data_IF_364852262464
#
_entry.id   IF_364852262464
#
_cell.length_a   1.000
_cell.length_b   1.000
_cell.length_c   1.000
_cell.angle_alpha   90.00
_cell.angle_beta   90.00
_cell.angle_gamma   90.00
#
_symmetry.space_group_name_H-M   'P 1'
#
loop_
_entity.id
_entity.type
_entity.pdbx_description
1 polymer ?
#
# COMPACT_ATOMS: atom_id res chain seq x y z
N UNK A 1 15.38 9.77 -8.05
CA UNK A 1 14.22 8.64 -8.36
C UNK A 1 13.90 8.52 -6.58
N UNK A 2 12.68 8.96 -6.17
CA UNK A 2 12.80 8.65 -4.60
C UNK A 2 11.34 7.15 -5.04
N UNK A 3 11.75 6.47 -3.83
CA UNK A 3 10.97 4.94 -4.46
C UNK A 3 10.11 4.84 -2.83
N UNK A 4 8.84 5.03 -2.61
CA UNK A 4 8.56 4.59 -1.59
C UNK A 4 7.53 2.95 -1.72
N UNK A 5 7.41 2.05 -0.49
CA UNK A 5 7.38 1.02 -0.64
C UNK A 5 6.30 1.26 0.27
N UNK A 6 4.88 0.54 -0.04
CA UNK A 6 3.60 1.02 0.58
C UNK A 6 2.87 -0.29 1.21
N UNK A 7 3.21 -1.28 1.08
CA UNK A 7 3.11 -2.30 1.43
C UNK A 7 3.83 -3.75 0.90
N UNK A 8 4.20 -4.57 1.61
CA UNK A 8 4.92 -5.61 1.47
C UNK A 8 4.78 -6.93 1.23
N UNK A 9 3.28 -7.38 1.69
CA UNK A 9 2.31 -8.36 1.70
C UNK A 9 2.15 -8.86 0.52
N UNK A 10 2.00 -10.29 0.41
CA UNK A 10 1.27 -11.26 -0.41
C UNK A 10 0.36 -10.62 -0.88
N UNK A 11 -0.67 -11.73 -1.70
CA UNK A 11 -1.79 -10.88 -2.22
C UNK A 11 -2.76 -11.36 -1.19
N UNK A 12 -3.62 -10.01 -0.80
CA UNK A 12 -4.48 -10.54 0.45
C UNK A 12 -4.10 -9.79 1.66
N UNK A 13 -2.77 -9.49 1.47
CA UNK A 13 -1.85 -9.07 2.31
C UNK A 13 -1.83 -10.19 3.97
N UNK A 14 -1.20 -9.13 4.90
CA UNK A 14 -0.93 -10.11 6.14
C UNK A 14 -1.79 -9.55 7.21
N UNK A 15 -2.79 -9.84 8.29
CA UNK A 15 -3.40 -11.04 7.82
C UNK A 15 -3.90 -11.05 6.33
N UNK A 16 -4.27 -11.36 6.15
CA UNK A 16 -5.61 -11.43 4.82
C UNK A 16 -6.46 -12.04 5.32
N UNK A 17 -7.76 -11.39 5.38
CA UNK A 17 -8.96 -11.05 5.72
C UNK A 17 -9.73 -12.71 6.17
N UNK A 18 -9.47 -13.19 5.11
CA UNK A 18 -9.85 -14.41 5.18
C UNK A 18 -9.34 -15.64 5.46
N UNK A 19 -8.09 -15.40 5.98
CA UNK A 19 -7.44 -16.36 6.66
C UNK A 19 -6.85 -16.77 7.74
N UNK A 20 -6.85 -18.13 8.17
CA UNK A 20 -6.44 -18.49 9.68
C UNK A 20 -5.50 -18.76 9.93
N UNK A 21 -4.64 -18.91 9.19
CA UNK A 21 -3.36 -20.00 8.93
C UNK A 21 -2.47 -19.15 10.25
N UNK A 22 -1.21 -19.73 10.90
CA UNK A 22 -0.57 -19.94 11.84
C UNK A 22 -0.44 -18.75 11.71
N UNK A 23 0.42 -18.31 11.00
CA UNK A 23 1.12 -16.25 10.60
C UNK A 23 0.13 -15.61 10.72
N UNK A 24 -0.99 -15.55 10.41
CA UNK A 24 -2.35 -14.38 10.09
C UNK A 24 -2.51 -14.80 11.39
N UNK A 25 -3.23 -15.74 11.84
CA UNK A 25 -3.33 -15.54 13.22
C UNK A 25 -2.29 -14.81 14.66
N UNK A 26 -1.20 -15.05 14.12
CA UNK A 26 -0.28 -14.27 14.91
C UNK A 26 -0.29 -12.73 14.86
N UNK A 27 -0.13 -12.31 13.46
CA UNK A 27 -0.33 -10.91 13.18
C UNK A 27 -1.76 -10.28 13.66
N UNK A 28 -2.93 -10.63 14.01
CA UNK A 28 -3.98 -10.38 14.23
C UNK A 28 -3.77 -10.04 16.17
N UNK A 29 -3.28 -11.14 16.42
CA UNK A 29 -3.56 -11.19 18.06
C UNK A 29 -2.32 -10.01 18.52
N UNK A 30 -1.31 -9.30 17.50
CA UNK A 30 -0.49 -8.73 18.22
C UNK A 30 0.82 -9.30 19.04
N UNK A 31 0.84 -10.19 18.55
CA UNK A 31 1.96 -10.92 19.45
C UNK A 31 3.50 -10.39 19.30
N UNK A 32 3.29 -9.80 18.50
CA UNK A 32 4.76 -8.91 18.00
C UNK A 32 6.07 -10.08 17.51
N UNK A 33 5.36 -11.20 17.39
CA UNK A 33 6.59 -11.86 16.23
C UNK A 33 6.02 -11.93 14.50
N UNK A 34 4.86 -10.92 14.65
CA UNK A 34 4.85 -11.36 12.86
C UNK A 34 3.66 -10.14 12.81
N UNK A 35 4.21 -9.13 11.87
CA UNK A 35 3.80 -7.66 11.74
C UNK A 35 2.83 -8.13 10.66
N UNK A 36 1.59 -6.89 11.06
CA UNK A 36 0.89 -6.59 9.60
C UNK A 36 1.37 -5.94 8.84
N UNK A 37 1.18 -6.69 7.23
CA UNK A 37 1.65 -5.86 5.93
C UNK A 37 0.49 -5.96 5.18
N UNK A 38 0.08 -4.78 4.79
CA UNK A 38 -0.43 -4.40 3.41
C UNK A 38 0.07 -5.06 2.25
N UNK A 39 -0.92 -5.22 0.86
CA UNK A 39 -1.06 -5.48 -0.33
C UNK A 39 0.51 -5.37 -0.86
N UNK A 40 0.91 -5.48 -1.77
CA UNK A 40 2.45 -5.16 -2.40
C UNK A 40 1.88 -3.46 -3.18
N UNK A 41 2.54 -3.16 -2.72
CA UNK A 41 2.70 -1.91 -3.62
C UNK A 41 3.77 -0.79 -3.46
N UNK A 42 4.34 0.45 -4.62
CA UNK A 42 5.04 0.58 -4.44
C UNK A 42 4.81 2.48 -4.78
N UNK A 43 5.60 3.51 -4.42
CA UNK A 43 5.12 4.91 -5.70
C UNK A 43 6.30 4.81 -6.11
N UNK A 44 6.59 5.70 -7.32
CA UNK A 44 7.98 6.47 -7.73
C UNK A 44 7.68 7.87 -8.14
N UNK A 45 8.98 8.75 -7.74
CA UNK A 45 8.79 9.94 -7.88
C UNK A 45 9.77 10.51 -8.48
N UNK A 46 10.51 11.37 -9.24
CA UNK A 46 11.61 12.08 -9.66
C UNK A 46 11.56 13.15 -8.52
N UNK A 47 10.70 13.74 -8.26
CA UNK A 47 11.03 15.39 -7.60
C UNK A 47 10.30 15.40 -6.24
N UNK A 48 9.35 14.13 -5.78
CA UNK A 48 9.05 14.09 -4.30
C UNK A 48 7.18 14.68 -4.45
N UNK A 49 6.73 15.02 -5.39
CA UNK A 49 6.01 15.92 -5.28
C UNK A 49 4.11 15.13 -6.06
N UNK A 50 4.88 14.55 -7.30
CA UNK A 50 4.02 13.91 -8.30
C UNK A 50 4.82 12.17 -8.78
N UNK A 51 3.57 11.44 -7.75
CA UNK A 51 4.54 10.11 -7.15
C UNK A 51 2.95 9.22 -8.95
N UNK A 52 3.61 8.08 -9.07
CA UNK A 52 3.19 7.12 -10.18
C UNK A 52 3.00 5.67 -9.10
N UNK A 53 2.31 5.05 -8.79
CA UNK A 53 1.51 4.11 -8.00
C UNK A 53 2.00 2.47 -9.33
N UNK A 54 2.75 1.81 -8.88
CA UNK A 54 2.81 0.35 -9.29
C UNK A 54 2.09 -0.29 -8.33
N UNK A 55 0.93 -0.84 -8.79
CA UNK A 55 -0.62 -1.40 -8.14
C UNK A 55 -1.30 -0.44 -7.44
N UNK A 56 -2.52 -1.05 -7.28
CA UNK A 56 -3.36 -0.44 -6.30
C UNK A 56 -4.16 -1.73 -5.92
N UNK A 57 -3.95 -1.97 -4.86
CA UNK A 57 -4.93 -2.84 -3.88
C UNK A 57 -6.03 -2.41 -3.30
N UNK A 58 -6.91 -3.57 -3.10
CA UNK A 58 -7.58 -2.72 -2.23
C UNK A 58 -7.44 -1.77 -0.69
N UNK A 59 -5.92 -2.35 -0.21
CA UNK A 59 -5.58 -1.53 0.90
C UNK A 59 -4.73 0.17 0.88
N UNK A 60 -5.47 0.76 -0.57
CA UNK A 60 -4.87 1.58 -1.13
C UNK A 60 -5.46 2.88 -0.37
N UNK A 61 -6.03 3.29 -0.10
CA UNK A 61 -6.51 4.12 0.68
C UNK A 61 -6.03 4.54 2.00
N UNK A 62 -5.41 3.27 2.77
CA UNK A 62 -5.17 3.28 4.02
C UNK A 62 -3.65 3.43 3.84
N UNK A 63 -2.87 3.09 2.79
CA UNK A 63 -1.54 3.39 2.14
C UNK A 63 -0.74 4.98 2.02
N UNK A 64 -2.37 5.22 1.61
CA UNK A 64 -2.11 6.98 0.83
C UNK A 64 -2.18 8.03 2.10
N UNK A 65 -3.23 6.99 2.82
CA UNK A 65 -3.67 8.22 4.18
C UNK A 65 -2.37 7.83 5.05
N UNK A 66 -2.16 6.86 5.07
CA UNK A 66 -0.17 6.75 6.50
C UNK A 66 0.91 7.94 5.72
N UNK A 67 0.77 7.85 4.89
CA UNK A 67 2.05 8.85 4.18
C UNK A 67 2.00 9.73 3.85
N UNK A 68 2.53 10.57 4.54
CA UNK A 68 2.48 12.27 4.26
C UNK A 68 2.69 12.95 2.67
N UNK A 69 3.76 12.17 2.12
CA UNK A 69 4.13 12.32 0.78
C UNK A 69 3.11 12.49 0.00
N UNK A 70 2.35 11.40 0.01
CA UNK A 70 1.00 11.14 -1.04
C UNK A 70 -0.18 11.76 -1.27
N UNK A 71 -0.23 12.86 0.60
CA UNK A 71 -1.60 13.41 0.77
C UNK A 71 -1.69 14.64 0.23
N UNK A 72 -3.43 14.71 -0.30
CA UNK A 72 -2.99 16.37 -0.86
C UNK A 72 -2.54 17.45 -0.65
N UNK A 73 -1.79 18.30 -1.38
CA UNK A 73 -0.87 19.52 -1.06
C UNK A 73 -1.05 20.57 -1.28
N UNK A 74 -2.07 20.73 -2.54
CA UNK A 74 -1.87 22.19 -3.55
C UNK A 74 -3.11 23.13 -3.62
N UNK A 75 -4.31 21.71 -3.28
CA UNK A 75 -5.89 22.50 -3.54
C UNK A 75 -6.81 21.75 -2.02
N UNK A 76 -7.80 22.06 -2.42
CA UNK A 76 -8.89 21.53 -1.20
C UNK A 76 -9.00 20.36 -1.92
N UNK A 77 -9.37 19.79 -3.10
CA UNK A 77 -9.13 18.74 -3.72
C UNK A 77 -7.89 18.14 -4.40
N UNK A 78 -7.24 17.62 -4.22
CA UNK A 78 -6.43 17.16 -4.66
C UNK A 78 -5.65 15.53 -4.48
N UNK A 79 -4.29 15.15 -5.06
CA UNK A 79 -3.83 13.91 -5.36
C UNK A 79 -2.54 14.18 -5.55
N UNK A 80 -1.56 13.38 -4.61
CA UNK A 80 0.02 13.63 -5.12
C UNK A 80 0.24 12.53 -6.71
N UNK A 81 -1.28 11.71 -6.31
CA UNK A 81 -0.95 10.63 -7.55
C UNK A 81 -1.02 10.53 -8.86
N UNK A 82 -0.08 10.90 -9.85
CA UNK A 82 -0.35 11.29 -11.10
C UNK A 82 -1.04 10.03 -12.09
N UNK A 83 -0.39 9.38 -11.66
CA UNK A 83 -0.47 8.05 -12.44
C UNK A 83 -0.44 6.44 -11.71
N UNK A 84 -1.09 5.06 -12.26
CA UNK A 84 -1.13 4.24 -12.07
C UNK A 84 -0.61 2.89 -13.02
N UNK A 85 0.30 2.12 -12.78
CA UNK A 85 1.10 1.39 -13.70
C UNK A 85 0.28 -0.26 -12.53
N UNK A 86 0.01 -0.86 -13.53
CA UNK A 86 -0.77 -2.40 -13.05
C UNK A 86 0.08 -3.19 -13.78
N UNK A 87 0.60 -4.21 -13.00
CA UNK A 87 1.24 -5.31 -13.15
C UNK A 87 0.27 -6.26 -13.40
N UNK A 88 -0.58 -6.65 -13.43
CA UNK A 88 -1.98 -7.22 -14.04
C UNK A 88 -3.40 -6.77 -13.08
N UNK A 89 -4.40 -7.38 -13.39
CA UNK A 89 -5.36 -6.99 -13.28
C UNK A 89 -6.00 -7.82 -12.14
N UNK A 90 -5.61 -8.27 -10.92
CA UNK A 90 -6.33 -9.30 -10.23
C UNK A 90 -6.36 -7.72 -8.91
N UNK A 91 -7.85 -8.11 -7.98
CA UNK A 91 -7.73 -7.37 -7.39
C UNK A 91 -6.98 -6.89 -5.91
N UNK A 92 -6.14 -8.29 -5.93
CA UNK A 92 -5.32 -8.28 -4.66
C UNK A 92 -3.87 -7.34 -5.01
N UNK A 93 -3.55 -6.35 -5.67
CA UNK A 93 -2.37 -5.81 -6.20
C UNK A 93 -2.60 -4.53 -6.44
#
# INVERSE_FOLDING_TARGET
MKIKILGSGAGGGLPQWNCNCANCRRARSGSGHVLPRTQSSIAVSDDGVDWVLVNASPDILSQLRADPDLQPARAIRDSGIAADVLCDAQIDH
#
